data_IF_026296488475
#
_entry.id   IF_026296488475
#
_cell.length_a   1.000
_cell.length_b   1.000
_cell.length_c   1.000
_cell.angle_alpha   90.00
_cell.angle_beta   90.00
_cell.angle_gamma   90.00
#
_symmetry.space_group_name_H-M   'P 1'
#
loop_
_entity.id
_entity.type
_entity.pdbx_description
1 polymer ?
#
# COMPACT_ATOMS: atom_id res chain seq x y z
N UNK A 1 3.22 -51.23 95.37
CA UNK A 1 3.48 -50.31 94.67
C UNK A 1 3.90 -51.18 93.22
N UNK A 2 2.48 -50.87 92.43
CA UNK A 2 3.14 -51.64 91.06
C UNK A 2 1.38 -50.21 90.27
N UNK A 3 2.28 -49.93 89.15
CA UNK A 3 2.01 -48.54 88.29
C UNK A 3 0.64 -48.93 87.62
N UNK A 4 -0.43 -47.94 87.27
CA UNK A 4 -1.24 -48.19 86.41
C UNK A 4 -0.93 -47.78 84.84
N UNK A 5 -0.84 -48.87 83.71
CA UNK A 5 -0.57 -48.34 82.35
C UNK A 5 -1.45 -47.87 81.76
N UNK A 6 -1.24 -46.92 81.17
CA UNK A 6 -2.08 -45.44 80.13
C UNK A 6 -1.64 -45.72 78.92
N UNK A 7 -2.35 -46.30 78.44
CA UNK A 7 -1.67 -46.48 76.43
C UNK A 7 -2.10 -45.01 76.28
N UNK A 8 -0.84 -44.20 75.82
CA UNK A 8 -1.24 -43.37 74.62
C UNK A 8 -0.54 -43.62 73.25
N UNK A 9 -1.86 -43.50 72.32
CA UNK A 9 -1.86 -43.56 70.59
C UNK A 9 -1.15 -42.07 70.17
N UNK A 10 -0.21 -42.47 69.82
CA UNK A 10 0.66 -41.39 68.93
C UNK A 10 -0.28 -41.15 67.48
N UNK A 11 -0.65 -40.19 66.85
CA UNK A 11 -1.20 -40.28 65.28
C UNK A 11 0.33 -39.45 64.97
N UNK A 12 1.15 -40.05 63.74
CA UNK A 12 1.82 -39.72 63.52
C UNK A 12 1.07 -39.57 62.09
N UNK A 13 1.29 -38.00 61.61
CA UNK A 13 1.27 -37.22 60.77
C UNK A 13 2.46 -36.73 59.63
N UNK A 14 1.97 -38.15 58.49
CA UNK A 14 3.31 -37.67 57.56
C UNK A 14 2.98 -37.01 56.97
N UNK A 15 3.51 -35.85 56.86
CA UNK A 15 3.27 -35.01 55.52
C UNK A 15 4.11 -35.24 54.35
N UNK A 16 3.39 -35.50 53.56
CA UNK A 16 3.78 -35.85 52.13
C UNK A 16 4.11 -34.41 51.45
N UNK A 17 5.58 -34.47 51.00
CA UNK A 17 6.05 -33.34 50.20
C UNK A 17 5.53 -33.76 48.85
N UNK A 18 4.82 -33.47 48.13
CA UNK A 18 4.10 -33.30 46.65
C UNK A 18 5.57 -33.23 46.15
N UNK A 19 5.91 -34.02 44.87
CA UNK A 19 6.78 -33.40 43.64
C UNK A 19 6.42 -31.97 43.30
N UNK A 20 7.44 -31.18 43.66
CA UNK A 20 7.22 -29.87 43.05
C UNK A 20 7.76 -30.14 41.75
N UNK A 21 7.11 -30.14 40.66
CA UNK A 21 7.42 -30.18 39.38
C UNK A 21 8.02 -28.49 38.68
N UNK A 22 8.96 -28.53 39.08
CA UNK A 22 9.67 -27.44 38.30
C UNK A 22 9.67 -27.84 37.28
N UNK A 23 9.05 -26.60 36.58
CA UNK A 23 9.04 -26.31 34.72
C UNK A 23 10.22 -26.91 34.75
N UNK A 24 10.47 -27.76 33.84
CA UNK A 24 11.65 -27.73 33.10
C UNK A 24 12.45 -26.69 32.06
N UNK A 25 13.34 -25.65 32.73
CA UNK A 25 13.94 -24.66 31.64
C UNK A 25 14.07 -25.19 30.58
N UNK A 26 13.29 -25.09 29.21
CA UNK A 26 14.09 -25.25 28.13
C UNK A 26 15.27 -24.55 27.63
N UNK A 27 16.26 -25.65 27.37
CA UNK A 27 17.79 -25.19 27.36
C UNK A 27 17.71 -23.94 26.08
N UNK A 28 18.37 -22.84 26.20
CA UNK A 28 18.29 -22.20 25.07
C UNK A 28 18.94 -23.21 23.81
N UNK A 29 18.31 -23.01 22.73
CA UNK A 29 18.53 -23.63 21.27
C UNK A 29 19.90 -23.36 20.52
N UNK A 30 20.53 -24.31 20.50
CA UNK A 30 21.72 -23.61 19.75
C UNK A 30 21.47 -23.26 17.87
N UNK A 31 21.06 -21.89 17.70
CA UNK A 31 21.11 -22.05 16.61
C UNK A 31 22.39 -21.70 15.63
N UNK A 32 22.40 -22.40 14.46
CA UNK A 32 23.52 -22.75 13.83
C UNK A 32 22.84 -22.51 12.41
N UNK A 33 22.53 -21.25 11.64
CA UNK A 33 21.98 -21.09 10.69
C UNK A 33 23.61 -21.16 9.36
N UNK A 34 22.96 -21.40 8.27
CA UNK A 34 23.90 -21.40 7.22
C UNK A 34 24.92 -20.09 7.07
N UNK A 35 26.37 -20.34 7.39
CA UNK A 35 27.57 -19.26 7.33
C UNK A 35 26.98 -18.38 6.10
N UNK A 36 27.21 -16.80 6.45
CA UNK A 36 27.02 -15.77 5.67
C UNK A 36 28.66 -15.58 5.06
N UNK A 37 28.68 -14.63 3.87
CA UNK A 37 29.86 -13.65 3.71
C UNK A 37 29.86 -12.20 4.30
N UNK A 38 31.51 -11.81 4.53
CA UNK A 38 31.42 -10.18 4.92
C UNK A 38 31.41 -9.17 4.34
N UNK A 39 31.22 -9.48 2.38
CA UNK A 39 31.38 -8.64 1.19
C UNK A 39 30.33 -8.78 0.88
N UNK A 40 29.72 -7.58 0.31
CA UNK A 40 28.58 -7.19 -0.23
C UNK A 40 28.66 -6.09 -0.81
N UNK A 41 27.86 -5.99 -2.36
CA UNK A 41 28.13 -5.57 -3.16
C UNK A 41 26.45 -4.11 -3.43
N UNK A 42 26.35 -3.16 -4.20
CA UNK A 42 25.13 -3.09 -4.66
C UNK A 42 24.44 -4.22 -5.35
N UNK A 43 23.14 -4.75 -5.13
CA UNK A 43 22.39 -5.87 -5.60
C UNK A 43 21.92 -5.36 -7.06
N UNK A 44 21.75 -6.18 -7.96
CA UNK A 44 21.13 -5.42 -9.08
C UNK A 44 19.86 -5.32 -8.95
N UNK A 45 18.77 -5.84 -7.38
CA UNK A 45 18.01 -5.47 -7.25
C UNK A 45 17.67 -4.13 -6.87
N UNK A 46 18.56 -3.36 -6.20
CA UNK A 46 18.99 -2.16 -5.45
C UNK A 46 19.48 -1.12 -6.38
N UNK A 47 19.75 -1.77 -7.69
CA UNK A 47 19.41 -0.79 -9.22
C UNK A 47 18.49 -0.51 -9.91
N UNK A 48 17.97 -1.63 -9.79
CA UNK A 48 16.67 -2.22 -10.83
C UNK A 48 15.32 -1.22 -10.11
N UNK A 49 15.72 -1.36 -8.99
CA UNK A 49 14.23 -0.45 -7.93
C UNK A 49 14.62 1.06 -8.00
N UNK A 50 16.00 1.36 -7.92
CA UNK A 50 16.46 2.60 -7.87
C UNK A 50 16.65 3.62 -6.80
N UNK A 51 15.48 3.16 -5.30
CA UNK A 51 14.44 3.20 -4.26
C UNK A 51 15.37 4.19 -3.43
N UNK A 52 16.62 4.44 -3.17
CA UNK A 52 17.42 5.07 -3.32
C UNK A 52 16.79 6.81 -3.51
N UNK A 53 16.52 7.03 -4.60
CA UNK A 53 16.10 8.08 -5.46
C UNK A 53 14.86 8.58 -4.81
N UNK A 54 14.21 8.07 -3.81
CA UNK A 54 12.34 8.15 -3.53
C UNK A 54 12.80 8.60 -2.22
N UNK A 55 14.09 8.35 -1.45
CA UNK A 55 15.03 8.70 0.10
C UNK A 55 15.03 10.56 -0.12
N UNK A 56 15.07 11.25 -1.43
CA UNK A 56 14.56 12.64 -1.37
C UNK A 56 13.52 13.03 -0.68
N UNK A 57 12.00 12.03 -1.13
CA UNK A 57 10.92 12.61 -1.19
C UNK A 57 10.45 11.47 0.44
N UNK A 58 10.99 10.54 0.74
CA UNK A 58 10.61 9.59 2.28
C UNK A 58 11.26 8.69 2.35
N UNK A 59 11.77 8.23 3.37
CA UNK A 59 12.86 6.82 3.93
C UNK A 59 11.89 5.96 4.34
N UNK A 60 10.80 6.52 4.86
CA UNK A 60 9.64 5.56 5.55
C UNK A 60 9.24 5.71 7.08
N UNK A 61 10.27 7.03 7.36
CA UNK A 61 9.69 7.35 9.13
C UNK A 61 8.50 6.99 9.26
N UNK A 62 7.78 7.48 10.23
CA UNK A 62 6.50 6.81 11.11
C UNK A 62 5.52 5.70 11.08
N UNK A 63 6.55 4.97 9.99
CA UNK A 63 5.94 3.28 9.41
C UNK A 63 6.12 2.71 9.94
N UNK A 64 5.35 1.60 10.47
CA UNK A 64 5.44 0.30 11.41
C UNK A 64 4.66 -1.16 10.57
N UNK A 65 6.67 -1.24 9.75
CA UNK A 65 6.29 -2.82 9.27
C UNK A 65 6.47 -3.97 10.91
N UNK A 66 5.67 -4.91 9.98
CA UNK A 66 5.38 -6.19 10.97
C UNK A 66 5.90 -7.34 9.39
N UNK A 67 6.39 -8.59 10.17
CA UNK A 67 7.02 -9.44 9.27
C UNK A 67 7.03 -10.76 9.87
N UNK A 68 5.95 -11.32 9.61
CA UNK A 68 5.61 -12.88 10.34
C UNK A 68 6.84 -13.85 9.64
N UNK A 69 7.89 -14.28 10.40
CA UNK A 69 8.94 -15.39 10.02
C UNK A 69 9.55 -15.77 10.48
N UNK A 70 11.08 -15.88 10.25
CA UNK A 70 11.63 -17.44 11.46
C UNK A 70 12.26 -16.72 12.63
N UNK A 71 12.23 -14.68 12.94
CA UNK A 71 12.71 -14.27 13.25
C UNK A 71 13.58 -13.33 13.25
N UNK A 72 14.50 -12.44 13.31
CA UNK A 72 15.71 -11.60 13.41
C UNK A 72 16.71 -11.67 13.85
N UNK A 73 18.23 -11.71 13.24
CA UNK A 73 19.47 -11.62 14.02
C UNK A 73 19.50 -9.96 14.22
N UNK A 74 18.90 -9.49 15.80
CA UNK A 74 18.83 -8.39 16.04
C UNK A 74 20.30 -7.42 16.25
N UNK A 75 21.23 -8.77 16.53
CA UNK A 75 22.81 -7.93 16.15
C UNK A 75 23.42 -7.75 15.00
N UNK A 76 22.81 -7.83 13.92
CA UNK A 76 23.29 -7.48 12.65
C UNK A 76 23.14 -6.09 12.58
N UNK A 77 24.17 -5.64 11.78
CA UNK A 77 24.51 -4.19 12.44
C UNK A 77 23.50 -3.18 11.42
N UNK A 78 22.79 -3.55 10.59
CA UNK A 78 21.90 -3.22 9.81
C UNK A 78 20.19 -3.86 9.71
N UNK A 79 20.48 -4.87 10.66
CA UNK A 79 19.11 -4.93 11.35
C UNK A 79 18.60 -4.59 12.63
N UNK A 80 17.47 -3.56 12.94
CA UNK A 80 17.04 -2.62 13.74
C UNK A 80 15.91 -2.67 13.93
N UNK A 81 15.25 -4.16 14.01
CA UNK A 81 14.17 -4.31 14.96
C UNK A 81 13.63 -3.61 16.49
N UNK A 82 12.71 -2.98 16.04
CA UNK A 82 12.07 -2.04 17.46
C UNK A 82 11.16 -3.35 18.40
N UNK A 83 10.67 -4.19 18.05
CA UNK A 83 10.44 -5.24 18.80
C UNK A 83 9.82 -6.74 18.23
N UNK A 84 10.37 -7.12 19.21
CA UNK A 84 10.30 -8.91 18.89
C UNK A 84 9.29 -9.94 19.19
N UNK A 85 8.49 -10.29 18.49
CA UNK A 85 7.43 -11.34 19.09
C UNK A 85 7.64 -13.20 19.00
N UNK A 86 8.12 -13.71 19.24
CA UNK A 86 8.03 -15.59 19.52
C UNK A 86 6.98 -16.17 20.00
N UNK A 87 6.14 -16.56 18.94
CA UNK A 87 5.58 -17.46 19.05
C UNK A 87 5.33 -18.77 19.30
N UNK A 88 6.85 -19.18 18.63
CA UNK A 88 7.32 -20.40 18.53
C UNK A 88 7.33 -21.18 20.41
N UNK A 89 8.06 -20.10 21.22
CA UNK A 89 8.88 -20.16 22.46
C UNK A 89 10.09 -20.53 22.54
N UNK A 90 10.95 -20.31 21.39
CA UNK A 90 12.22 -21.06 21.44
C UNK A 90 13.21 -20.37 21.43
N UNK A 91 13.02 -18.58 21.68
CA UNK A 91 13.81 -17.67 21.40
C UNK A 91 13.45 -16.47 20.07
N UNK A 92 13.64 -15.81 20.46
CA UNK A 92 13.73 -14.52 19.31
C UNK A 92 14.63 -14.85 18.03
N UNK A 93 15.68 -15.45 18.33
CA UNK A 93 16.76 -15.62 17.53
C UNK A 93 16.18 -15.95 16.56
N UNK A 94 16.99 -15.72 15.14
CA UNK A 94 16.62 -16.50 13.68
C UNK A 94 17.67 -17.34 13.66
N UNK A 95 16.94 -18.74 13.59
CA UNK A 95 17.43 -19.96 13.07
C UNK A 95 17.81 -20.35 11.59
N UNK A 96 17.04 -19.89 10.98
CA UNK A 96 17.23 -19.80 9.39
C UNK A 96 17.79 -19.27 8.68
N UNK A 97 17.72 -17.89 9.10
CA UNK A 97 18.26 -16.67 8.36
C UNK A 97 17.55 -16.08 7.70
N UNK A 98 16.24 -16.67 7.17
CA UNK A 98 15.11 -16.03 6.26
C UNK A 98 14.67 -14.59 6.53
N UNK A 99 14.40 -15.24 8.03
CA UNK A 99 13.56 -13.31 8.58
C UNK A 99 14.51 -12.33 8.63
N UNK A 100 15.81 -12.67 8.99
CA UNK A 100 17.42 -11.95 8.90
C UNK A 100 17.02 -11.23 7.51
N UNK A 101 16.96 -12.02 6.08
CA UNK A 101 17.40 -11.34 5.37
C UNK A 101 16.02 -10.40 4.75
N UNK A 102 14.75 -11.02 5.33
CA UNK A 102 13.36 -10.35 5.00
C UNK A 102 13.62 -8.76 5.74
N UNK A 103 13.86 -8.86 6.85
CA UNK A 103 14.28 -7.80 7.82
C UNK A 103 14.88 -6.86 6.88
N UNK A 104 16.56 -7.30 6.37
CA UNK A 104 17.35 -5.97 5.63
C UNK A 104 16.71 -5.88 3.94
N UNK A 105 15.88 -6.42 3.80
CA UNK A 105 14.91 -5.81 2.32
C UNK A 105 14.57 -4.94 2.81
N UNK A 106 13.13 -4.99 3.68
CA UNK A 106 12.69 -4.36 4.24
C UNK A 106 13.02 -2.68 3.98
N UNK A 107 14.13 -3.01 5.88
CA UNK A 107 14.59 -1.90 6.22
C UNK A 107 15.53 -1.98 6.38
N UNK A 108 16.98 -2.70 6.53
CA UNK A 108 18.09 -2.51 6.44
C UNK A 108 18.75 -1.21 6.53
N UNK A 109 19.56 -0.73 7.62
CA UNK A 109 19.54 0.42 7.59
C UNK A 109 20.83 1.24 6.95
N UNK A 110 20.19 1.97 6.54
CA UNK A 110 21.42 3.06 4.96
C UNK A 110 22.94 3.26 6.00
N UNK A 111 24.38 2.56 5.90
CA UNK A 111 25.17 2.70 6.38
C UNK A 111 26.42 3.01 5.57
N UNK A 112 27.01 4.12 6.58
CA UNK A 112 28.40 4.45 5.67
C UNK A 112 29.22 3.27 4.96
N UNK A 113 30.16 3.35 3.99
CA UNK A 113 30.54 2.34 3.05
C UNK A 113 30.04 0.92 3.07
N UNK A 114 28.93 0.58 3.10
CA UNK A 114 27.58 -0.39 2.94
C UNK A 114 26.83 -0.24 2.05
N UNK A 115 27.32 -1.08 0.57
CA UNK A 115 26.14 -0.58 -0.54
C UNK A 115 24.64 -1.14 0.08
N UNK A 116 24.63 -1.99 0.54
CA UNK A 116 23.98 -2.60 0.51
C UNK A 116 22.58 -1.63 2.15
N UNK A 117 21.63 -1.73 1.27
CA UNK A 117 20.70 -1.30 2.32
C UNK A 117 18.82 -1.39 2.17
N UNK A 118 17.89 -1.33 3.05
CA UNK A 118 16.80 -1.95 3.04
C UNK A 118 15.99 -0.78 1.71
N UNK A 119 14.72 -0.94 1.48
CA UNK A 119 13.55 -0.01 0.79
C UNK A 119 13.30 0.88 1.30
N UNK A 120 13.17 0.70 2.84
CA UNK A 120 12.59 2.02 3.82
C UNK A 120 12.79 1.60 4.95
N UNK A 121 14.60 2.27 4.72
CA UNK A 121 15.60 2.56 6.34
C UNK A 121 15.12 2.81 7.50
N UNK A 122 14.12 3.71 7.66
CA UNK A 122 13.48 4.76 8.55
C UNK A 122 12.62 4.15 9.16
N UNK A 123 11.89 3.13 8.57
CA UNK A 123 10.60 2.55 9.17
C UNK A 123 10.84 1.74 10.74
N UNK A 124 9.83 1.43 11.19
CA UNK A 124 9.71 0.65 11.97
C UNK A 124 9.60 -0.67 12.05
N UNK A 125 10.33 -1.75 12.41
CA UNK A 125 10.40 -3.10 11.85
C UNK A 125 10.02 -3.62 13.22
N UNK A 126 8.77 -4.93 13.43
CA UNK A 126 8.60 -5.28 14.02
C UNK A 126 8.73 -6.72 13.84
N UNK A 127 9.21 -7.88 14.41
CA UNK A 127 9.58 -9.19 13.99
C UNK A 127 8.34 -9.79 14.83
N UNK A 128 7.83 -11.05 13.62
CA UNK A 128 6.75 -12.06 14.64
C UNK A 128 7.80 -13.22 14.00
N UNK A 129 8.19 -14.13 15.08
CA UNK A 129 8.76 -15.13 14.76
C UNK A 129 7.72 -16.31 14.97
N UNK A 130 7.43 -17.22 13.83
CA UNK A 130 6.38 -18.09 13.54
C UNK A 130 7.12 -19.36 13.64
N UNK A 131 8.21 -19.53 12.96
CA UNK A 131 8.36 -21.12 12.46
C UNK A 131 10.42 -20.97 13.28
N UNK A 132 10.92 -22.10 13.37
CA UNK A 132 12.71 -22.35 13.38
C UNK A 132 12.94 -23.11 11.53
N UNK A 133 11.73 -23.11 11.14
CA UNK A 133 11.82 -23.62 9.78
C UNK A 133 11.43 -22.64 8.59
N UNK A 134 11.82 -23.22 7.42
CA UNK A 134 11.75 -22.48 6.09
C UNK A 134 10.38 -22.11 5.80
N UNK A 135 9.67 -23.00 6.32
CA UNK A 135 7.90 -23.26 6.51
C UNK A 135 6.93 -23.31 6.72
N UNK A 136 5.95 -22.87 7.86
CA UNK A 136 5.33 -22.12 9.16
C UNK A 136 4.85 -22.87 9.49
N UNK A 137 3.81 -22.78 10.67
CA UNK A 137 2.64 -23.34 11.39
C UNK A 137 1.63 -22.43 10.86
N UNK A 138 0.65 -23.43 9.98
CA UNK A 138 -0.55 -22.89 9.71
C UNK A 138 -1.30 -21.72 11.14
N UNK A 139 -1.68 -22.05 12.49
CA UNK A 139 -2.09 -21.37 13.45
C UNK A 139 -0.95 -20.26 13.94
N UNK A 140 0.46 -20.85 14.18
CA UNK A 140 0.91 -19.30 14.21
C UNK A 140 1.06 -18.28 13.48
N UNK A 141 1.31 -18.60 11.94
CA UNK A 141 1.01 -17.71 11.15
C UNK A 141 -0.54 -17.04 11.38
N UNK A 142 -1.43 -17.49 11.61
CA UNK A 142 -2.75 -16.60 11.54
C UNK A 142 -2.85 -15.96 12.99
N UNK A 143 -1.85 -16.25 13.93
CA UNK A 143 -1.78 -15.73 15.16
C UNK A 143 -0.78 -14.31 14.90
N UNK A 144 0.34 -14.80 14.39
CA UNK A 144 0.96 -13.88 14.12
C UNK A 144 0.48 -12.32 12.80
N UNK A 145 -0.46 -13.22 11.91
CA UNK A 145 -1.11 -11.59 11.57
C UNK A 145 -1.99 -11.48 12.38
N UNK A 146 -2.65 -11.78 13.22
CA UNK A 146 -3.78 -10.54 13.85
C UNK A 146 -2.96 -10.31 15.15
N UNK A 147 -1.41 -10.61 15.50
CA UNK A 147 -0.87 -10.09 16.28
C UNK A 147 0.02 -8.84 15.63
N UNK A 148 0.08 -8.61 14.36
CA UNK A 148 0.64 -7.80 14.14
C UNK A 148 -0.46 -6.35 13.58
N UNK A 149 -1.41 -6.97 13.57
CA UNK A 149 -2.34 -6.25 13.50
C UNK A 149 -2.51 -5.46 14.65
N UNK A 150 -2.60 -6.39 15.99
CA UNK A 150 -2.52 -5.66 17.24
C UNK A 150 -1.58 -4.87 17.66
N UNK A 151 -0.18 -4.75 16.99
CA UNK A 151 0.75 -3.93 17.40
C UNK A 151 0.67 -2.76 16.25
N UNK A 152 -0.56 -2.54 15.86
CA UNK A 152 -0.39 -1.63 14.98
C UNK A 152 0.52 -1.48 13.92
N UNK A 153 0.92 -2.45 13.33
CA UNK A 153 1.56 -2.59 11.75
C UNK A 153 0.36 -1.77 11.04
N UNK A 154 1.37 -1.00 10.19
CA UNK A 154 0.97 -0.50 8.82
C UNK A 154 0.69 -1.06 7.33
N UNK A 155 1.98 -2.03 7.61
CA UNK A 155 2.47 -2.57 6.53
C UNK A 155 2.53 -3.99 7.16
N UNK A 156 2.32 -5.32 6.68
CA UNK A 156 2.21 -6.60 6.88
C UNK A 156 3.34 -7.74 5.65
N UNK A 157 4.25 -7.99 5.98
CA UNK A 157 5.31 -8.83 5.02
C UNK A 157 4.95 -10.02 5.82
N UNK A 158 4.47 -11.41 4.66
CA UNK A 158 4.16 -12.72 4.51
C UNK A 158 5.33 -13.39 3.69
N UNK A 159 5.96 -13.97 4.28
CA UNK A 159 7.47 -14.56 3.04
C UNK A 159 6.92 -15.89 3.40
N UNK A 160 6.02 -16.44 3.28
CA UNK A 160 5.64 -17.61 3.85
C UNK A 160 4.15 -18.30 2.52
N UNK A 161 4.58 -19.71 2.20
CA UNK A 161 3.60 -20.40 1.24
C UNK A 161 2.81 -21.40 2.12
N UNK A 162 1.53 -21.34 1.85
CA UNK A 162 0.51 -22.32 2.89
C UNK A 162 -0.32 -22.87 1.70
N UNK A 163 -1.28 -23.42 1.74
CA UNK A 163 -2.80 -23.81 0.98
C UNK A 163 -4.11 -22.73 2.30
N UNK A 164 -4.62 -23.28 1.67
CA UNK A 164 -6.32 -22.11 1.96
C UNK A 164 -6.54 -22.97 3.46
N UNK A 165 -6.76 -21.87 4.25
CA UNK A 165 -7.36 -22.39 5.65
C UNK A 165 -8.20 -20.88 5.93
N UNK A 166 -9.64 -21.51 6.67
CA UNK A 166 -10.33 -20.82 7.50
C UNK A 166 -9.59 -19.86 8.40
N UNK A 167 -8.64 -20.46 8.85
CA UNK A 167 -8.42 -19.54 10.14
C UNK A 167 -7.52 -18.49 9.68
N UNK A 168 -6.56 -18.97 8.58
CA UNK A 168 -5.35 -18.20 7.80
C UNK A 168 -5.90 -16.88 7.38
N UNK A 169 -7.01 -17.38 6.29
CA UNK A 169 -8.16 -15.99 6.16
C UNK A 169 -8.98 -15.40 7.12
N UNK A 170 -9.45 -15.84 7.74
CA UNK A 170 -10.44 -14.67 9.22
C UNK A 170 -8.66 -13.89 9.82
N UNK A 171 -8.03 -14.16 10.01
CA UNK A 171 -6.90 -13.72 10.69
C UNK A 171 -6.46 -12.63 9.60
N UNK A 172 -6.53 -12.90 7.96
CA UNK A 172 -5.87 -12.05 6.81
C UNK A 172 -7.15 -11.05 6.64
N UNK A 173 -8.09 -11.51 7.14
CA UNK A 173 -9.25 -10.45 6.62
C UNK A 173 -9.55 -9.20 8.32
N UNK A 174 -9.20 -9.89 9.41
CA UNK A 174 -9.04 -9.41 10.83
C UNK A 174 -7.73 -7.99 10.13
N UNK A 175 -7.04 -8.28 9.42
CA UNK A 175 -5.74 -7.20 9.35
C UNK A 175 -5.92 -6.28 8.22
N UNK A 176 -6.65 -6.88 7.20
CA UNK A 176 -7.18 -5.50 6.48
C UNK A 176 -8.45 -5.01 7.13
N UNK A 177 -9.44 -5.44 7.81
CA UNK A 177 -10.28 -4.38 8.76
C UNK A 177 -9.70 -3.33 9.77
N UNK A 178 -8.13 -3.91 9.88
CA UNK A 178 -7.14 -2.81 10.71
C UNK A 178 -6.78 -1.93 10.29
N UNK A 179 -6.65 -1.73 8.79
CA UNK A 179 -6.31 -0.85 7.77
C UNK A 179 -4.71 -1.30 7.45
N UNK A 180 -4.25 -2.47 7.36
CA UNK A 180 -3.14 -3.08 7.21
C UNK A 180 -3.07 -3.16 5.66
N UNK A 181 -1.73 -2.46 5.47
CA UNK A 181 -1.31 -3.46 3.88
C UNK A 181 -0.96 -4.49 4.28
N UNK A 182 -1.19 -5.92 2.95
CA UNK A 182 -0.35 -7.22 3.75
C UNK A 182 0.08 -7.31 2.17
N UNK A 183 0.90 -7.88 2.16
CA UNK A 183 2.11 -8.34 1.50
C UNK A 183 2.62 -9.79 1.16
N UNK A 184 2.48 -10.73 0.27
CA UNK A 184 2.37 -12.18 0.62
C UNK A 184 3.24 -12.79 -0.25
N UNK A 185 4.06 -13.03 0.10
CA UNK A 185 4.86 -14.51 -1.33
C UNK A 185 3.85 -15.05 -2.17
N UNK A 186 4.08 -15.00 -3.79
CA UNK A 186 3.06 -15.57 -4.67
C UNK A 186 3.58 -16.92 -4.53
N UNK A 187 3.90 -17.50 -3.88
CA UNK A 187 4.73 -19.15 -4.04
C UNK A 187 5.82 -19.05 -4.96
N UNK A 188 6.26 -20.24 -4.66
CA UNK A 188 7.47 -21.07 -5.62
C UNK A 188 6.94 -22.58 -6.29
N UNK A 189 6.64 -22.55 -7.22
CA UNK A 189 6.29 -24.17 -7.71
C UNK A 189 7.77 -24.69 -7.44
N UNK A 190 7.91 -25.64 -7.33
CA UNK A 190 8.64 -27.62 -7.35
C UNK A 190 8.38 -27.99 -8.51
N UNK A 191 8.92 -29.03 -8.58
CA UNK A 191 8.80 -29.94 -9.62
C UNK A 191 7.83 -31.38 -9.47
N UNK A 192 8.15 -31.36 -7.79
CA UNK A 192 7.62 -32.42 -7.06
C UNK A 192 6.22 -32.20 -6.37
N UNK A 193 5.58 -30.47 -7.00
CA UNK A 193 4.28 -30.52 -6.05
C UNK A 193 3.18 -30.28 -7.14
N UNK A 194 3.62 -30.88 -8.35
CA UNK A 194 2.56 -31.62 -9.39
C UNK A 194 1.79 -30.46 -10.40
N UNK A 195 0.37 -30.13 -9.97
CA UNK A 195 -0.01 -29.05 -10.84
C UNK A 195 0.04 -27.90 -9.93
N UNK A 196 0.18 -26.52 -10.40
CA UNK A 196 0.42 -25.64 -9.64
C UNK A 196 -0.95 -24.83 -9.09
N UNK A 197 -0.84 -24.81 -7.63
CA UNK A 197 -2.34 -24.09 -7.00
C UNK A 197 -1.77 -23.13 -6.62
N UNK A 198 -2.60 -22.04 -6.43
CA UNK A 198 -2.76 -20.78 -5.45
C UNK A 198 -1.89 -20.87 -4.18
N UNK A 199 -1.24 -20.03 -3.94
CA UNK A 199 -0.77 -19.56 -2.73
C UNK A 199 -1.30 -18.95 -1.18
N UNK A 200 -1.33 -19.55 -0.58
CA UNK A 200 -2.12 -18.21 0.62
C UNK A 200 -0.73 -17.86 1.99
N UNK A 201 -1.33 -16.89 2.23
CA UNK A 201 -2.29 -15.91 2.19
C UNK A 201 -2.29 -15.09 0.48
N UNK A 202 -1.46 -15.26 -0.12
CA UNK A 202 -1.01 -14.53 -1.29
C UNK A 202 -2.28 -14.56 -2.23
N UNK A 203 -3.00 -15.59 -2.48
CA UNK A 203 -4.23 -15.45 -2.89
C UNK A 203 -5.66 -15.16 -2.53
N UNK A 204 -5.99 -14.57 -0.91
CA UNK A 204 -6.96 -13.78 -0.83
C UNK A 204 -7.06 -12.57 -1.11
N UNK A 205 -8.14 -12.14 -1.73
CA UNK A 205 -8.50 -11.13 -1.79
C UNK A 205 -8.51 -9.59 -1.08
N UNK A 206 -7.82 -8.81 -1.57
CA UNK A 206 -7.10 -7.69 -0.39
C UNK A 206 -5.69 -7.63 0.03
N UNK A 207 -5.28 -9.06 -0.43
CA UNK A 207 -3.54 -9.07 -0.49
C UNK A 207 -2.96 -8.45 -1.20
N UNK A 208 -1.49 -8.14 -1.36
CA UNK A 208 -1.04 -8.11 -2.52
C UNK A 208 0.03 -8.79 -2.81
N UNK A 209 -0.09 -9.86 -3.70
CA UNK A 209 0.02 -10.65 -4.16
C UNK A 209 1.62 -10.86 -4.73
N UNK A 210 3.07 -10.77 -4.47
CA UNK A 210 4.10 -10.48 -5.03
C UNK A 210 4.65 -11.49 -5.37
N UNK A 211 5.24 -11.89 -7.23
CA UNK A 211 5.62 -12.56 -7.88
C UNK A 211 7.23 -12.21 -8.11
N UNK A 212 8.14 -13.24 -8.73
CA UNK A 212 9.32 -12.97 -8.66
C UNK A 212 9.90 -12.79 -10.11
N UNK A 213 10.41 -11.68 -10.31
CA UNK A 213 11.66 -11.47 -11.09
C UNK A 213 12.90 -11.50 -10.97
N UNK A 214 13.85 -11.86 -12.20
CA UNK A 214 15.46 -11.83 -12.36
C UNK A 214 15.56 -10.75 -12.74
N UNK A 215 16.95 -10.68 -12.68
CA UNK A 215 17.91 -9.60 -13.43
C UNK A 215 17.49 -9.00 -14.95
N UNK A 216 16.51 -9.79 -15.73
CA UNK A 216 16.37 -9.62 -17.11
C UNK A 216 14.88 -8.74 -17.10
N UNK A 217 14.43 -8.52 -15.65
CA UNK A 217 12.91 -8.18 -15.68
C UNK A 217 12.24 -9.31 -15.23
N UNK A 218 12.40 -10.71 -16.25
CA UNK A 218 11.09 -11.69 -16.31
C UNK A 218 10.83 -12.10 -15.32
N UNK A 219 9.66 -12.88 -15.05
CA UNK A 219 8.88 -13.58 -14.21
C UNK A 219 9.79 -14.81 -14.26
N UNK A 220 10.12 -15.04 -12.50
CA UNK A 220 10.92 -16.26 -12.87
C UNK A 220 10.54 -17.63 -13.09
N UNK A 221 10.57 -18.78 -13.56
CA UNK A 221 10.37 -19.75 -13.59
C UNK A 221 9.59 -20.64 -12.64
N UNK A 222 10.31 -20.46 -11.67
CA UNK A 222 9.78 -20.78 -10.34
C UNK A 222 8.82 -20.25 -9.23
N UNK A 223 8.72 -18.96 -9.93
CA UNK A 223 7.43 -17.79 -9.40
C UNK A 223 5.77 -18.81 -9.64
N UNK A 224 5.37 -19.29 -8.91
CA UNK A 224 4.11 -19.79 -8.98
C UNK A 224 2.59 -18.75 -9.56
N UNK A 225 2.15 -18.89 -10.48
CA UNK A 225 1.55 -18.11 -11.75
C UNK A 225 -0.09 -18.32 -11.90
N UNK A 226 -0.17 -19.44 -10.76
CA UNK A 226 -1.60 -19.88 -10.10
C UNK A 226 -1.65 -19.24 -9.18
N UNK A 227 -1.14 -18.25 -8.51
CA UNK A 227 -2.10 -17.01 -7.51
C UNK A 227 -1.85 -15.90 -8.10
N UNK A 228 -3.41 -15.32 -8.25
CA UNK A 228 -3.64 -13.94 -8.56
C UNK A 228 -2.54 -13.04 -8.15
N UNK A 229 -1.02 -12.78 -9.00
CA UNK A 229 0.00 -11.95 -8.51
C UNK A 229 -0.63 -10.49 -8.89
N UNK A 230 -0.21 -9.36 -7.83
CA UNK A 230 -0.70 -8.16 -7.80
C UNK A 230 0.80 -7.51 -8.66
N UNK A 231 1.92 -7.52 -8.50
CA UNK A 231 2.88 -7.11 -9.25
C UNK A 231 4.22 -8.35 -8.88
N UNK A 232 5.12 -7.88 -10.11
CA UNK A 232 6.34 -8.49 -9.46
C UNK A 232 7.42 -7.35 -8.41
N UNK A 233 8.62 -8.18 -8.36
CA UNK A 233 9.63 -7.80 -7.62
C UNK A 233 10.90 -8.81 -7.81
N UNK A 234 12.05 -8.15 -7.48
CA UNK A 234 13.35 -8.85 -7.55
C UNK A 234 13.15 -10.05 -6.64
N UNK A 235 13.34 -10.91 -7.27
CA UNK A 235 12.92 -12.43 -6.24
C UNK A 235 14.02 -13.50 -6.59
N UNK A 236 15.23 -13.37 -7.57
CA UNK A 236 16.38 -14.39 -7.84
C UNK A 236 17.65 -13.74 -7.69
N UNK A 237 18.71 -14.47 -7.54
CA UNK A 237 19.85 -13.94 -6.89
C UNK A 237 20.17 -11.91 -6.14
N UNK A 238 19.20 -12.71 -5.08
CA UNK A 238 18.70 -11.58 -4.33
C UNK A 238 20.07 -11.63 -2.90
N UNK A 239 20.29 -10.26 -2.51
CA UNK A 239 21.54 -10.27 -1.44
C UNK A 239 20.68 -9.30 -0.75
N UNK A 240 21.24 -10.38 0.68
CA UNK A 240 20.60 -9.50 1.90
C UNK A 240 21.45 -10.18 2.93
N UNK A 241 20.93 -9.23 4.29
CA UNK A 241 21.78 -9.32 5.69
C UNK A 241 20.99 -10.75 5.90
N UNK A 242 22.13 -10.97 7.00
CA UNK A 242 22.10 -12.82 6.89
C UNK A 242 22.63 -12.72 9.06
N UNK A 243 22.39 -13.67 9.63
CA UNK A 243 22.54 -14.35 10.77
C UNK A 243 24.31 -14.33 11.10
N UNK A 244 24.68 -13.47 12.22
CA UNK A 244 25.88 -13.62 12.56
C UNK A 244 26.75 -12.27 11.78
N UNK A 245 25.76 -11.07 11.69
CA UNK A 245 26.64 -9.58 11.01
C UNK A 245 26.76 -10.09 9.61
N UNK A 246 26.44 -11.04 8.98
CA UNK A 246 27.19 -11.27 7.84
C UNK A 246 26.07 -11.09 6.53
N UNK A 247 26.19 -11.14 5.08
CA UNK A 247 25.35 -11.07 3.97
C UNK A 247 25.36 -12.51 3.58
N UNK A 248 23.99 -12.77 2.65
CA UNK A 248 24.14 -13.63 1.83
C UNK A 248 23.56 -13.34 0.58
N UNK A 249 24.03 -14.10 -0.49
CA UNK A 249 24.03 -13.63 -1.53
C UNK A 249 23.10 -14.77 -2.62
N UNK A 250 22.32 -15.04 -3.97
CA UNK A 250 21.70 -15.91 -4.52
C UNK A 250 20.76 -16.20 -3.79
N UNK A 251 19.78 -15.41 -3.31
CA UNK A 251 19.34 -16.08 -2.25
C UNK A 251 18.08 -16.16 -3.75
N UNK A 252 16.92 -17.13 -3.91
CA UNK A 252 16.06 -16.99 -4.79
C UNK A 252 14.86 -17.96 -4.06
N UNK A 253 13.45 -16.85 -4.26
CA UNK A 253 11.84 -17.06 -3.87
C UNK A 253 11.41 -15.85 -4.10
N UNK A 254 10.05 -15.97 -4.06
CA UNK A 254 9.26 -14.93 -4.13
C UNK A 254 8.97 -14.50 -2.82
N UNK A 255 9.66 -15.13 -1.96
CA UNK A 255 9.43 -14.82 -0.29
C UNK A 255 10.78 -13.36 -0.51
N UNK A 256 11.51 -13.67 -1.35
CA UNK A 256 12.42 -12.27 -0.91
C UNK A 256 12.13 -11.11 -2.00
N UNK A 257 11.12 -11.50 -2.56
CA UNK A 257 10.24 -10.39 -3.58
C UNK A 257 9.43 -9.43 -2.45
N UNK A 258 8.59 -10.41 -2.19
CA UNK A 258 7.57 -9.66 -1.30
C UNK A 258 8.03 -8.67 -0.12
N UNK A 259 9.26 -9.14 0.73
CA UNK A 259 9.52 -7.51 1.11
C UNK A 259 10.49 -6.10 0.68
N UNK A 260 10.22 -6.51 -0.92
CA UNK A 260 10.82 -4.99 -2.03
C UNK A 260 9.18 -4.55 -1.19
N UNK A 261 8.49 -4.98 -1.58
CA UNK A 261 6.78 -4.11 -2.01
C UNK A 261 6.42 -3.75 -0.94
N UNK A 262 6.92 -4.78 0.14
CA UNK A 262 6.31 -4.42 1.88
C UNK A 262 7.28 -3.37 2.18
N UNK A 263 8.71 -2.90 1.54
CA UNK A 263 9.75 -1.48 1.75
C UNK A 263 8.81 -0.24 1.06
N UNK A 264 8.37 -0.80 -0.10
CA UNK A 264 7.65 0.47 -1.27
C UNK A 264 6.44 0.74 -0.37
N UNK A 265 5.49 -0.23 0.03
CA UNK A 265 4.27 0.51 0.85
C UNK A 265 4.45 1.26 2.07
N UNK A 266 5.66 0.58 2.61
CA UNK A 266 5.93 1.62 3.67
C UNK A 266 6.27 3.07 3.17
N UNK A 267 7.09 3.50 2.28
CA UNK A 267 7.60 4.43 1.80
C UNK A 267 6.32 4.89 0.93
N UNK A 268 5.47 4.90 0.40
CA UNK A 268 3.50 5.19 0.48
C UNK A 268 3.41 5.77 1.45
N UNK A 269 3.08 4.82 2.42
CA UNK A 269 2.16 4.99 3.93
C UNK A 269 2.93 5.94 4.60
N UNK A 270 4.21 6.20 4.54
CA UNK A 270 5.18 7.56 5.05
C UNK A 270 4.79 8.72 4.35
N UNK A 271 4.74 8.94 2.94
CA UNK A 271 4.27 9.93 2.21
C UNK A 271 3.22 10.43 1.62
N UNK A 272 2.03 9.43 2.36
CA UNK A 272 0.81 9.54 2.01
C UNK A 272 -0.29 8.91 2.73
N UNK A 273 0.18 9.11 4.69
CA UNK A 273 -0.48 9.24 5.14
C UNK A 273 -2.42 8.78 5.34
N UNK A 274 -2.98 9.62 4.42
CA UNK A 274 -3.99 9.70 4.57
C UNK A 274 -4.67 8.22 3.79
N UNK A 275 -3.92 7.38 2.61
CA UNK A 275 -4.59 6.78 2.64
C UNK A 275 -4.54 5.14 2.80
N UNK A 276 -5.56 4.37 2.82
CA UNK A 276 -6.16 2.87 3.64
C UNK A 276 -5.51 1.87 2.42
N UNK A 277 -5.55 0.76 3.43
CA UNK A 277 -4.76 -0.12 2.73
C UNK A 277 -4.94 -0.73 1.17
N UNK A 278 -6.34 -0.44 0.87
CA UNK A 278 -7.35 -0.52 -0.51
C UNK A 278 -6.22 0.37 -1.42
N UNK A 279 -6.35 1.76 -1.06
CA UNK A 279 -5.63 2.54 -1.89
C UNK A 279 -3.91 2.60 -2.36
N UNK A 280 -3.29 2.17 -1.00
CA UNK A 280 -1.88 1.97 -1.33
C UNK A 280 -1.80 1.14 -2.10
N UNK A 281 -2.25 -0.33 -1.77
CA UNK A 281 -2.20 -1.75 -2.69
C UNK A 281 -2.62 -0.84 -4.50
N UNK A 282 -4.05 -0.17 -4.95
CA UNK A 282 -4.38 -0.02 -6.04
C UNK A 282 -3.18 0.97 -6.63
N UNK A 283 -2.54 1.92 -6.04
CA UNK A 283 -1.31 2.85 -6.10
C UNK A 283 -0.01 2.25 -6.51
N UNK A 284 0.15 0.61 -5.98
CA UNK A 284 1.16 0.24 -6.26
C UNK A 284 1.11 -0.54 -7.49
N UNK A 285 -0.16 -0.93 -7.74
CA UNK A 285 -0.55 -1.98 -8.65
C UNK A 285 -0.36 -0.68 -10.05
N UNK A 286 -1.10 0.05 -10.15
CA UNK A 286 -1.35 1.54 -11.31
C UNK A 286 0.36 2.07 -11.69
N UNK A 287 1.56 2.34 -10.68
CA UNK A 287 2.55 2.67 -11.09
C UNK A 287 3.35 1.87 -11.26
N UNK A 288 3.23 0.26 -10.99
CA UNK A 288 4.24 -0.62 -11.77
C UNK A 288 4.43 -0.44 -13.33
N UNK A 289 5.68 -1.64 -13.54
CA UNK A 289 6.36 -0.85 -14.93
C UNK A 289 5.58 -1.95 -15.76
N UNK A 290 4.37 -2.31 -15.80
CA UNK A 290 3.30 -2.33 -17.01
C UNK A 290 3.84 -4.36 -16.77
N UNK A 291 2.47 -4.90 -17.27
CA UNK A 291 2.62 -6.29 -17.54
C UNK A 291 3.43 -6.97 -18.71
N UNK A 292 4.22 -8.12 -18.26
CA UNK A 292 4.74 -8.72 -19.28
C UNK A 292 4.38 -9.86 -20.03
N UNK A 293 3.25 -10.48 -19.27
CA UNK A 293 2.39 -11.36 -19.60
C UNK A 293 1.71 -12.12 -18.63
N UNK A 294 1.29 -13.63 -18.49
CA UNK A 294 0.57 -14.42 -17.75
C UNK A 294 1.48 -14.12 -16.38
N UNK A 295 0.44 -14.15 -15.29
CA UNK A 295 1.37 -14.33 -13.36
C UNK A 295 2.32 -13.42 -13.21
N UNK A 296 2.17 -12.10 -14.30
CA UNK A 296 3.10 -11.07 -14.17
C UNK A 296 2.75 -9.75 -12.97
N UNK A 297 0.70 -9.99 -13.11
CA UNK A 297 0.16 -9.21 -12.29
C UNK A 297 0.08 -7.52 -13.12
N UNK A 298 0.32 -6.57 -12.29
CA UNK A 298 0.86 -5.33 -13.29
C UNK A 298 2.08 -5.09 -13.33
N UNK A 299 2.95 -5.87 -12.79
CA UNK A 299 4.51 -5.44 -13.39
C UNK A 299 5.36 -5.70 -12.42
N UNK A 300 6.38 -5.33 -12.47
CA UNK A 300 7.55 -4.87 -11.60
C UNK A 300 7.47 -3.46 -10.83
N UNK A 301 7.55 -3.81 -9.31
CA UNK A 301 7.07 -2.90 -8.58
C UNK A 301 8.30 -1.31 -8.87
N UNK A 302 7.29 -0.03 -8.75
CA UNK A 302 8.42 0.96 -9.63
C UNK A 302 8.25 1.88 -7.74
N UNK A 303 9.22 1.78 -7.11
CA UNK A 303 9.37 2.64 -5.95
C UNK A 303 8.41 4.34 -6.24
N UNK A 304 9.67 4.93 -7.15
CA UNK A 304 9.51 6.16 -7.38
C UNK A 304 8.22 6.54 -8.08
N UNK A 305 7.64 6.00 -8.71
CA UNK A 305 6.09 6.06 -9.12
C UNK A 305 4.95 6.26 -8.24
N UNK A 306 5.85 4.90 -7.35
CA UNK A 306 4.31 4.51 -6.27
C UNK A 306 4.29 5.52 -5.30
N UNK A 307 5.64 6.22 -5.02
CA UNK A 307 5.37 7.44 -3.88
C UNK A 307 5.60 8.81 -4.83
N UNK A 308 6.00 8.69 -6.01
CA UNK A 308 5.86 10.84 -6.38
C UNK A 308 4.31 10.89 -7.47
N UNK A 309 3.92 9.88 -7.83
CA UNK A 309 2.68 10.23 -9.18
C UNK A 309 1.45 10.85 -8.48
N UNK A 310 0.95 11.79 -9.37
CA UNK A 310 -0.36 12.21 -8.75
C UNK A 310 -1.27 11.37 -9.87
N UNK A 311 -2.58 10.55 -8.65
CA UNK A 311 -3.23 9.90 -9.68
C UNK A 311 -4.57 9.97 -8.99
N UNK A 312 -5.31 10.64 -9.89
CA UNK A 312 -6.48 11.39 -10.42
C UNK A 312 -7.93 10.89 -9.04
N UNK A 313 -8.08 9.26 -8.81
CA UNK A 313 -8.73 8.68 -8.14
C UNK A 313 -8.09 8.89 -6.90
N UNK A 314 -7.06 9.38 -6.32
CA UNK A 314 -7.32 9.81 -4.92
C UNK A 314 -7.42 11.40 -4.58
N UNK A 315 -7.23 11.79 -5.56
CA UNK A 315 -7.37 13.43 -5.89
C UNK A 315 -9.31 13.22 -5.37
N UNK A 316 -9.57 12.68 -6.37
CA UNK A 316 -11.30 12.85 -5.81
C UNK A 316 -11.48 12.23 -4.68
N UNK A 317 -11.26 11.56 -3.73
CA UNK A 317 -11.73 11.23 -2.96
C UNK A 317 -11.40 11.85 -1.39
N UNK A 318 -10.12 12.95 -1.91
CA UNK A 318 -9.91 14.30 -0.88
C UNK A 318 -10.87 15.68 -0.90
N UNK A 319 -11.82 15.58 -2.56
CA UNK A 319 -12.39 16.57 -2.46
C UNK A 319 -13.35 16.68 -1.33
N UNK A 320 -13.94 17.55 -0.68
CA UNK A 320 -14.56 18.00 0.30
C UNK A 320 -16.22 16.93 -0.67
N UNK A 321 -17.38 16.62 -0.04
CA UNK A 321 -18.65 15.69 -0.51
C UNK A 321 -18.86 17.25 -1.27
N UNK A 322 -19.27 16.53 -2.93
CA UNK A 322 -19.70 18.20 -3.76
C UNK A 322 -20.76 18.73 -3.04
N UNK A 323 -20.92 20.20 -2.10
CA UNK A 323 -21.87 20.32 -1.50
C UNK A 323 -23.38 19.97 -2.01
N UNK A 324 -24.92 19.42 -1.37
CA UNK A 324 -25.68 18.86 -1.53
C UNK A 324 -26.16 19.40 -3.18
N UNK A 325 -26.46 19.23 -3.99
CA UNK A 325 -26.71 20.27 -5.55
C UNK A 325 -28.05 21.05 -4.20
N UNK A 326 -27.84 22.18 -4.79
CA UNK A 326 -28.98 23.48 -4.51
C UNK A 326 -30.44 22.69 -4.54
N UNK A 327 -31.20 23.16 -3.32
CA UNK A 327 -32.49 22.22 -3.93
C UNK A 327 -32.96 23.01 -5.16
N UNK A 328 -33.85 22.23 -5.80
CA UNK A 328 -33.97 22.65 -7.04
C UNK A 328 -35.13 24.07 -7.47
N UNK A 329 -35.32 24.52 -6.43
CA UNK A 329 -35.18 25.77 -6.28
C UNK A 329 -34.94 27.12 -6.50
N UNK A 330 -33.64 27.13 -6.16
CA UNK A 330 -32.35 27.09 -5.89
C UNK A 330 -31.64 28.02 -7.27
N UNK A 331 -31.89 27.49 -8.21
CA UNK A 331 -31.83 28.05 -9.55
C UNK A 331 -32.46 29.61 -9.59
N UNK A 332 -31.34 30.30 -9.37
CA UNK A 332 -31.51 31.95 -9.28
C UNK A 332 -32.59 31.88 -10.71
N UNK A 333 -33.66 32.73 -10.09
CA UNK A 333 -34.20 32.60 -11.61
C UNK A 333 -33.86 33.95 -12.43
N UNK A 334 -33.77 33.66 -13.70
CA UNK A 334 -32.81 35.05 -13.98
C UNK A 334 -33.71 36.52 -13.85
N UNK A 335 -32.93 37.03 -13.52
CA UNK A 335 -33.70 38.49 -13.19
C UNK A 335 -34.57 38.65 -14.18
N UNK A 336 -36.24 38.97 -14.00
CA UNK A 336 -36.84 39.08 -14.59
C UNK A 336 -36.90 40.69 -15.63
N UNK A 337 -36.69 40.09 -16.85
CA UNK A 337 -36.24 41.53 -17.78
C UNK A 337 -36.97 43.13 -17.22
N UNK A 338 -36.17 43.84 -16.72
CA UNK A 338 -36.33 45.54 -16.30
C UNK A 338 -37.85 45.66 -17.62
N UNK A 339 -38.96 45.51 -17.48
CA UNK A 339 -39.87 46.29 -18.36
C UNK A 339 -39.90 47.74 -18.32
N UNK A 340 -39.59 48.32 -17.27
CA UNK A 340 -39.62 49.54 -17.15
C UNK A 340 -38.34 50.34 -17.88
N UNK A 341 -36.95 49.46 -17.43
CA UNK A 341 -35.36 50.00 -19.06
C UNK A 341 -36.38 49.62 -20.38
N UNK A 342 -36.60 48.83 -20.16
CA UNK A 342 -37.03 48.53 -21.96
C UNK A 342 -37.59 49.12 -22.58
N UNK A 343 -39.32 49.55 -21.84
CA UNK A 343 -40.38 50.66 -22.17
C UNK A 343 -39.34 52.09 -22.35
N UNK A 344 -38.50 52.65 -21.39
CA UNK A 344 -38.28 53.95 -21.51
C UNK A 344 -37.09 53.96 -22.71
N UNK A 345 -36.20 52.50 -23.05
CA UNK A 345 -35.30 52.45 -24.41
C UNK A 345 -36.12 52.70 -25.15
N UNK A 346 -37.19 51.88 -25.40
CA UNK A 346 -37.95 51.85 -26.85
C UNK A 346 -38.70 53.04 -26.58
N UNK A 347 -39.54 54.25 -25.86
CA UNK A 347 -39.94 55.51 -26.00
C UNK A 347 -38.95 56.25 -26.50
N UNK A 348 -37.24 56.57 -26.21
CA UNK A 348 -36.44 57.43 -26.35
C UNK A 348 -35.69 56.94 -28.05
N UNK A 349 -35.84 55.78 -27.98
CA UNK A 349 -35.45 55.32 -29.79
C UNK A 349 -37.02 55.37 -30.45
N UNK A 350 -37.93 55.63 -30.37
CA UNK A 350 -39.47 56.04 -31.06
C UNK A 350 -39.24 57.51 -31.36
N UNK A 351 -38.70 58.10 -29.96
CA UNK A 351 -39.23 60.01 -30.22
C UNK A 351 -37.42 60.49 -30.98
N UNK A 352 -36.67 59.56 -31.13
CA UNK A 352 -35.26 59.97 -32.06
C UNK A 352 -35.68 59.43 -33.24
N UNK A 353 -36.52 58.88 -33.73
CA UNK A 353 -36.85 58.21 -35.15
C UNK A 353 -38.12 59.25 -35.42
N UNK A 354 -38.82 59.84 -34.61
CA UNK A 354 -39.39 60.78 -34.96
C UNK A 354 -39.16 61.98 -35.21
N UNK A 355 -38.10 62.74 -34.43
CA UNK A 355 -37.68 63.84 -34.63
C UNK A 355 -36.69 63.80 -35.80
N UNK A 356 -35.63 62.75 -35.98
CA UNK A 356 -34.81 62.80 -37.33
C UNK A 356 -35.93 62.62 -39.00
N UNK A 357 -37.21 62.07 -38.54
CA UNK A 357 -38.20 61.87 -39.52
C UNK A 357 -38.67 63.30 -39.90
N UNK A 358 -38.80 63.64 -38.33
CA UNK A 358 -39.05 65.44 -39.17
C UNK A 358 -38.60 66.30 -39.68
N UNK A 359 -36.96 66.24 -39.11
CA UNK A 359 -35.78 66.90 -39.54
C UNK A 359 -35.70 67.00 -41.38
N UNK A 360 -35.77 65.52 -41.70
CA UNK A 360 -35.80 64.97 -42.84
C UNK A 360 -37.10 65.60 -44.19
N UNK A 361 -38.10 65.64 -43.07
CA UNK A 361 -39.30 66.25 -43.97
C UNK A 361 -39.03 67.80 -44.28
N UNK A 362 -38.87 68.57 -43.15
CA UNK A 362 -38.83 69.87 -43.21
C UNK A 362 -37.61 70.26 -44.26
N UNK A 363 -36.19 69.30 -43.92
CA UNK A 363 -35.00 69.93 -44.80
C UNK A 363 -34.96 69.52 -46.31
N UNK A 364 -36.18 68.31 -46.44
CA UNK A 364 -36.15 67.65 -47.99
C UNK A 364 -37.30 68.05 -48.66
N UNK A 365 -38.21 68.06 -47.89
CA UNK A 365 -39.67 67.94 -48.53
C UNK A 365 -40.34 69.79 -49.02
N UNK A 366 -39.98 70.64 -47.50
CA UNK A 366 -39.97 72.03 -47.59
C UNK A 366 -39.55 72.87 -48.83
N UNK A 367 -38.07 72.35 -48.97
CA UNK A 367 -37.70 73.42 -50.35
C UNK A 367 -37.61 72.43 -51.11
N UNK A 368 -38.09 71.16 -52.16
CA UNK A 368 -38.66 70.45 -52.90
C UNK A 368 -40.40 71.13 -53.15
N UNK A 369 -41.36 70.98 -52.45
CA UNK A 369 -41.97 72.14 -52.07
C UNK A 369 -42.39 72.86 -52.79
N UNK A 370 -41.26 74.22 -52.35
CA UNK A 370 -41.32 75.76 -52.23
C UNK A 370 -40.77 75.45 -53.78
N UNK A 371 -39.92 74.55 -54.36
CA UNK A 371 -39.37 74.80 -55.89
C UNK A 371 -40.30 74.57 -56.79
N UNK A 372 -41.43 73.49 -56.44
CA UNK A 372 -42.31 72.85 -57.25
C UNK A 372 -43.70 73.91 -56.95
N UNK A 373 -43.83 74.92 -56.38
CA UNK A 373 -44.75 75.84 -55.74
C UNK A 373 -45.99 74.97 -55.42
N UNK A 374 -45.75 74.16 -54.56
CA UNK A 374 -46.98 73.36 -53.96
C UNK A 374 -47.71 72.70 -55.21
N UNK A 375 -48.00 72.77 -56.55
CA UNK A 375 -48.59 71.76 -56.76
C UNK A 375 -48.22 70.62 -57.61
N UNK A 376 -49.28 69.72 -57.43
CA UNK A 376 -49.36 68.24 -57.69
C UNK A 376 -48.64 67.76 -59.15
N UNK A 377 -47.58 66.78 -59.01
CA UNK A 377 -47.35 66.47 -60.41
C UNK A 377 -48.24 65.92 -61.35
N UNK A 378 -48.70 66.48 -62.53
CA UNK A 378 -49.61 65.83 -63.69
C UNK A 378 -49.00 64.28 -63.73
N UNK A 379 -49.55 63.31 -63.18
CA UNK A 379 -49.29 61.80 -63.68
C UNK A 379 -49.57 62.05 -65.76
N UNK A 380 -48.98 61.59 -66.11
CA UNK A 380 -48.42 61.32 -67.40
C UNK A 380 -49.58 60.26 -67.71
N UNK A 381 -51.03 60.27 -68.18
CA UNK A 381 -51.99 59.65 -68.60
C UNK A 381 -50.97 58.43 -69.97
N UNK A 382 -50.72 57.24 -70.26
CA UNK A 382 -50.40 56.78 -71.29
C UNK A 382 -51.61 56.90 -72.57
N UNK A 383 -51.16 57.57 -73.71
CA UNK A 383 -52.16 57.71 -74.55
C UNK A 383 -52.37 56.13 -75.03
N UNK A 384 -53.41 55.94 -75.35
CA UNK A 384 -54.15 54.97 -77.00
C UNK A 384 -53.46 54.39 -77.34
#
# INVERSE_FOLDING_TARGET
MAGRGVVAVALAFTLAAGPSTAAAAVEPQRCAPPRGGVEVGESWAQRRLAFTRVWQLTRGEGVTVAFVDSGADTRHPQVRVARTVDLTGTGPLDCVGHGTAVAGIIGGADMKDIPFAGVAPEARLVSIKQSNAENGDVALLAEGIRRAADLGAQVLNISIQTGDQPVLKSAVEYALANDVVIVAAAGNIRKEDGTPAPSYPAAYEGVLAVGSAGPDGRRTDFSNAATPVSVLAPGAGITSTWPGGAYRQDLDGTSYAAPYVAGVAALVRARHPELDNVRVRRRIELTADGASGAGTGAGMVNPLLAVSQILPSEVVALAPARPAPLPSGVVARPVPPDTAAMTRAGGIALAALLAAGLVTAVSVVIPLGRRRGWRPGRAAVPGD
#
